data_IF_139105913989
#
_entry.id   IF_139105913989
#
_cell.length_a   1.000
_cell.length_b   1.000
_cell.length_c   1.000
_cell.angle_alpha   90.00
_cell.angle_beta   90.00
_cell.angle_gamma   90.00
#
_symmetry.space_group_name_H-M   'P 1'
#
loop_
_entity.id
_entity.type
_entity.pdbx_description
1 polymer ?
#
# COMPACT_ATOMS: atom_id res chain seq x y z
N UNK A 1 2.95 13.85 -63.40
CA UNK A 1 2.08 12.90 -62.98
C UNK A 1 0.63 13.92 -63.12
N UNK A 2 -0.45 13.41 -63.17
CA UNK A 2 -1.69 13.32 -63.60
C UNK A 2 -2.49 14.56 -61.88
N UNK A 3 -2.77 15.76 -62.36
CA UNK A 3 -3.23 16.66 -61.15
C UNK A 3 -4.60 15.59 -61.02
N UNK A 4 -4.87 14.99 -60.29
CA UNK A 4 -6.63 14.56 -60.06
C UNK A 4 -6.91 15.36 -59.20
N UNK A 5 -8.47 16.83 -59.84
CA UNK A 5 -8.73 17.34 -58.89
C UNK A 5 -9.74 16.64 -58.11
N UNK A 6 -8.95 16.31 -56.91
CA UNK A 6 -9.56 15.90 -55.71
C UNK A 6 -10.99 16.09 -55.24
N UNK A 7 -12.06 15.40 -55.39
CA UNK A 7 -13.30 15.65 -55.36
C UNK A 7 -13.93 15.85 -53.68
N UNK A 8 -13.63 16.58 -53.14
CA UNK A 8 -13.96 16.59 -51.46
C UNK A 8 -15.24 16.92 -51.42
N UNK A 9 -15.86 15.51 -50.28
CA UNK A 9 -17.42 15.22 -49.89
C UNK A 9 -17.41 15.70 -48.73
N UNK A 10 -18.39 15.27 -48.44
CA UNK A 10 -18.99 15.24 -46.78
C UNK A 10 -18.08 14.47 -45.84
N UNK A 11 -17.76 13.17 -46.71
CA UNK A 11 -17.06 12.68 -45.61
C UNK A 11 -15.61 12.96 -45.52
N UNK A 12 -14.94 13.50 -46.25
CA UNK A 12 -13.83 14.55 -46.18
C UNK A 12 -13.24 14.98 -44.88
N UNK A 13 -12.40 14.32 -44.16
CA UNK A 13 -11.88 15.25 -42.69
C UNK A 13 -10.81 15.96 -42.73
N UNK A 14 -10.25 17.49 -42.39
CA UNK A 14 -9.06 18.50 -42.23
C UNK A 14 -8.54 18.23 -41.39
N UNK A 15 -7.57 18.37 -41.50
CA UNK A 15 -6.50 18.45 -40.82
C UNK A 15 -5.44 19.67 -41.18
N UNK A 16 -4.73 20.26 -40.06
CA UNK A 16 -3.45 20.91 -40.35
C UNK A 16 -2.63 20.47 -39.05
N UNK A 17 -1.30 20.10 -39.55
CA UNK A 17 -0.53 19.10 -38.43
C UNK A 17 1.00 19.56 -38.92
N UNK A 18 1.83 19.81 -37.91
CA UNK A 18 3.57 20.33 -38.61
C UNK A 18 3.52 21.25 -39.14
N UNK A 19 2.96 22.16 -39.69
CA UNK A 19 2.68 23.09 -41.06
C UNK A 19 2.42 22.64 -42.19
N UNK A 20 1.64 21.44 -42.41
CA UNK A 20 1.07 20.65 -43.93
C UNK A 20 -0.57 20.65 -43.64
N UNK A 21 -1.11 20.82 -44.36
CA UNK A 21 -2.40 20.49 -44.54
C UNK A 21 -2.40 19.01 -45.05
N UNK A 22 -3.59 18.34 -44.68
CA UNK A 22 -4.26 16.70 -44.73
C UNK A 22 -5.83 16.86 -44.94
N UNK A 23 -5.92 16.11 -45.67
CA UNK A 23 -7.45 15.12 -46.09
C UNK A 23 -7.17 14.39 -46.09
N UNK A 24 -8.44 13.28 -45.15
CA UNK A 24 -8.38 11.91 -45.08
C UNK A 24 -9.94 11.83 -45.48
N UNK A 25 -9.76 11.06 -46.31
CA UNK A 25 -11.58 10.90 -47.28
C UNK A 25 -11.04 9.12 -47.56
N UNK A 26 -12.27 8.47 -46.75
CA UNK A 26 -12.12 7.20 -46.62
C UNK A 26 -10.89 6.04 -46.48
N UNK A 27 -10.39 5.29 -47.25
CA UNK A 27 -9.42 5.24 -46.75
C UNK A 27 -7.90 5.69 -47.75
N UNK A 28 -8.56 6.64 -47.85
CA UNK A 28 -6.66 7.32 -48.47
C UNK A 28 -6.77 9.11 -47.61
N UNK A 29 -4.96 9.12 -47.47
CA UNK A 29 -4.72 10.29 -46.84
C UNK A 29 -3.91 11.05 -48.05
N UNK A 30 -4.33 12.28 -48.24
CA UNK A 30 -3.86 13.80 -49.36
C UNK A 30 -3.07 14.90 -48.08
N UNK A 31 -2.05 14.97 -48.97
CA UNK A 31 -1.27 16.04 -48.12
C UNK A 31 -1.54 17.46 -49.48
N UNK A 32 -1.10 18.65 -48.53
CA UNK A 32 -1.01 19.97 -49.62
C UNK A 32 0.26 20.80 -48.61
N UNK A 33 1.07 21.70 -49.37
CA UNK A 33 1.48 22.72 -48.69
C UNK A 33 1.03 24.35 -48.60
N UNK A 34 -0.27 24.20 -48.92
CA UNK A 34 -1.02 25.14 -49.35
C UNK A 34 -1.92 24.74 -49.93
N UNK A 35 -3.30 25.22 -49.26
CA UNK A 35 -5.11 25.40 -49.62
C UNK A 35 -5.23 26.38 -51.28
N UNK A 36 -4.81 27.04 -51.41
CA UNK A 36 -4.86 28.01 -52.54
C UNK A 36 -4.89 27.18 -53.67
N UNK A 37 -3.75 26.54 -53.77
CA UNK A 37 -3.21 25.91 -55.33
C UNK A 37 -4.34 24.58 -55.51
N UNK A 38 -5.10 24.11 -55.00
CA UNK A 38 -5.37 22.85 -54.99
C UNK A 38 -4.52 21.86 -55.18
N UNK A 39 -3.60 21.07 -55.10
CA UNK A 39 -2.99 20.21 -55.31
C UNK A 39 -2.90 19.67 -54.08
N UNK A 40 -3.79 18.02 -53.86
CA UNK A 40 -3.35 17.58 -53.08
C UNK A 40 -2.87 16.04 -53.64
N UNK A 41 -1.39 15.93 -52.96
CA UNK A 41 -1.15 14.80 -53.31
C UNK A 41 -1.22 13.44 -52.55
N UNK A 42 -2.09 12.08 -53.17
CA UNK A 42 -2.13 11.21 -52.25
C UNK A 42 -0.85 10.34 -52.08
N UNK A 43 -1.12 10.35 -50.23
CA UNK A 43 0.53 10.02 -49.89
C UNK A 43 0.34 8.37 -49.52
N UNK A 44 -0.90 8.03 -49.07
CA UNK A 44 -0.54 6.35 -48.77
C UNK A 44 -1.83 6.21 -49.01
N UNK A 45 -2.71 4.54 -48.59
CA UNK A 45 -3.77 4.13 -48.85
C UNK A 45 -4.09 2.62 -47.36
N UNK A 46 -4.87 3.26 -46.69
CA UNK A 46 -4.64 1.95 -45.80
C UNK A 46 -5.81 0.88 -45.99
N UNK A 47 -5.58 0.32 -45.23
CA UNK A 47 -6.73 -0.44 -44.58
C UNK A 47 -7.93 -0.48 -44.54
N UNK A 48 -8.70 0.08 -44.90
CA UNK A 48 -9.97 0.46 -44.39
C UNK A 48 -9.91 1.96 -44.23
N UNK A 49 -11.32 2.39 -43.45
CA UNK A 49 -11.31 4.14 -43.47
C UNK A 49 -10.50 4.59 -42.40
N UNK A 50 -9.86 5.67 -42.95
CA UNK A 50 -8.78 6.79 -42.26
C UNK A 50 -10.10 7.58 -41.06
N UNK A 51 -9.76 7.15 -39.82
CA UNK A 51 -10.25 7.91 -38.72
C UNK A 51 -9.87 9.27 -38.55
N UNK A 52 -8.30 9.36 -37.80
CA UNK A 52 -7.74 10.40 -37.27
C UNK A 52 -6.59 10.39 -37.52
N UNK A 53 -5.86 11.44 -37.62
CA UNK A 53 -5.11 11.79 -37.83
C UNK A 53 -3.91 12.71 -36.64
N UNK A 54 -2.84 12.19 -36.46
CA UNK A 54 -2.46 13.36 -35.38
C UNK A 54 -0.43 13.25 -35.68
N UNK A 55 0.07 14.07 -35.23
CA UNK A 55 1.47 13.90 -35.12
C UNK A 55 2.01 14.34 -33.69
N UNK A 56 2.68 13.89 -33.38
CA UNK A 56 3.71 14.07 -31.92
C UNK A 56 4.71 12.93 -31.78
N UNK A 57 5.80 13.47 -31.05
CA UNK A 57 6.98 12.59 -30.67
C UNK A 57 8.07 12.58 -32.23
N UNK A 58 7.81 13.19 -33.09
CA UNK A 58 8.99 13.52 -34.66
C UNK A 58 7.80 12.50 -35.39
N UNK A 59 6.47 11.96 -35.26
CA UNK A 59 6.18 11.17 -35.87
C UNK A 59 4.55 11.79 -36.49
N UNK A 60 4.00 10.98 -37.44
CA UNK A 60 2.68 10.93 -37.73
C UNK A 60 2.24 9.59 -37.34
N UNK A 61 1.25 9.71 -36.81
CA UNK A 61 0.37 8.52 -36.85
C UNK A 61 -1.11 8.93 -37.21
N UNK A 62 -1.79 7.96 -37.70
CA UNK A 62 -3.12 7.86 -37.99
C UNK A 62 -3.90 6.37 -37.34
N UNK A 63 -5.19 6.09 -37.24
CA UNK A 63 -6.06 5.39 -37.22
C UNK A 63 -7.26 5.19 -38.55
N UNK A 64 -7.10 3.78 -38.55
CA UNK A 64 -7.93 3.35 -39.65
C UNK A 64 -8.44 1.55 -39.13
N UNK A 65 -9.87 2.00 -39.84
CA UNK A 65 -10.47 0.23 -39.67
C UNK A 65 -11.54 0.01 -40.99
N UNK A 66 -11.76 -1.18 -41.57
CA UNK A 66 -12.48 -2.14 -42.33
C UNK A 66 -13.55 -2.83 -41.61
N UNK A 67 -14.96 -2.62 -41.77
CA UNK A 67 -15.79 -3.43 -41.37
C UNK A 67 -15.51 -4.57 -41.61
N UNK A 68 -15.59 -5.58 -40.54
CA UNK A 68 -15.45 -6.89 -40.45
C UNK A 68 -16.70 -8.21 -40.03
N UNK A 69 -17.90 -7.30 -39.38
CA UNK A 69 -19.05 -7.43 -39.04
C UNK A 69 -20.27 -6.89 -39.15
N UNK A 70 -21.39 -7.05 -40.23
CA UNK A 70 -22.48 -5.65 -40.38
C UNK A 70 -23.30 -5.60 -39.29
N UNK A 71 -23.69 -6.57 -38.65
CA UNK A 71 -24.67 -6.70 -37.40
C UNK A 71 -23.96 -7.54 -35.95
N UNK A 72 -23.86 -6.44 -34.43
CA UNK A 72 -23.67 -5.58 -34.34
C UNK A 72 -22.26 -5.15 -35.88
N UNK A 73 -22.41 -4.00 -36.04
CA UNK A 73 -20.92 -3.26 -37.08
C UNK A 73 -20.07 -3.15 -36.04
N UNK A 74 -18.92 -3.74 -36.27
CA UNK A 74 -17.51 -4.05 -35.89
C UNK A 74 -17.00 -3.62 -37.33
N UNK A 75 -15.46 -3.03 -36.50
CA UNK A 75 -14.38 -2.94 -37.34
C UNK A 75 -13.18 -3.41 -37.13
N UNK A 76 -12.11 -3.74 -38.32
CA UNK A 76 -10.91 -3.58 -37.65
C UNK A 76 -10.29 -2.61 -36.76
N UNK A 77 -9.12 -2.70 -36.26
CA UNK A 77 -8.21 -1.28 -35.77
C UNK A 77 -6.76 -1.12 -36.13
N UNK A 78 -6.81 -0.55 -36.61
CA UNK A 78 -5.33 -0.34 -37.40
C UNK A 78 -4.97 0.91 -37.24
N UNK A 79 -3.33 1.23 -36.92
CA UNK A 79 -2.60 2.44 -36.64
C UNK A 79 -1.36 2.18 -37.51
N UNK A 80 -1.40 3.25 -37.83
CA UNK A 80 -0.34 2.98 -38.85
C UNK A 80 0.89 4.85 -38.47
N UNK A 81 1.81 4.33 -38.52
CA UNK A 81 3.28 5.29 -37.81
C UNK A 81 3.73 5.58 -39.56
N UNK A 82 4.43 7.20 -39.74
CA UNK A 82 5.29 7.48 -40.56
C UNK A 82 6.08 8.24 -39.66
N UNK A 83 7.49 8.60 -40.36
CA UNK A 83 8.54 9.41 -39.69
C UNK A 83 8.93 10.76 -41.08
N UNK A 84 8.06 10.56 -42.11
CA UNK A 84 8.49 10.96 -43.72
C UNK A 84 7.12 11.17 -44.50
N UNK A 85 6.13 10.78 -44.10
CA UNK A 85 4.99 10.71 -44.74
C UNK A 85 5.00 9.95 -46.11
N UNK A 86 6.25 9.37 -46.20
CA UNK A 86 6.66 8.50 -47.77
C UNK A 86 6.59 7.02 -47.41
N UNK A 87 7.16 6.39 -45.81
CA UNK A 87 6.99 5.04 -45.86
C UNK A 87 5.72 5.01 -44.59
N UNK A 88 5.15 4.15 -44.33
CA UNK A 88 4.08 3.98 -44.03
C UNK A 88 3.93 2.77 -43.35
N UNK A 89 4.07 2.62 -41.76
CA UNK A 89 3.71 0.76 -41.13
C UNK A 89 2.90 0.73 -40.06
N UNK A 90 2.31 -0.06 -40.38
CA UNK A 90 1.73 -1.00 -39.89
C UNK A 90 1.67 -1.19 -38.37
N UNK A 91 2.08 -0.36 -37.42
CA UNK A 91 2.58 -0.66 -35.71
C UNK A 91 1.42 -1.44 -34.82
N UNK A 92 -0.01 -1.04 -35.06
CA UNK A 92 -0.92 -1.86 -34.59
C UNK A 92 -1.91 -2.92 -35.13
N UNK A 93 -2.51 -3.59 -34.93
CA UNK A 93 -3.62 -3.94 -35.35
C UNK A 93 -4.46 -4.96 -34.47
N UNK A 94 -5.42 -5.47 -34.96
CA UNK A 94 -6.88 -5.83 -34.23
C UNK A 94 -7.78 -6.14 -34.81
N UNK A 95 -8.31 -7.52 -35.26
CA UNK A 95 -9.56 -7.85 -35.60
C UNK A 95 -10.29 -7.93 -34.56
N UNK A 96 -11.60 -7.97 -34.36
CA UNK A 96 -12.49 -8.29 -33.49
C UNK A 96 -12.98 -9.73 -34.01
N UNK A 97 -12.85 -10.79 -32.31
CA UNK A 97 -13.52 -12.27 -32.69
C UNK A 97 -15.39 -12.54 -32.57
N UNK A 98 -15.74 -11.23 -31.75
CA UNK A 98 -17.43 -11.30 -31.91
C UNK A 98 -17.87 -9.89 -31.86
N UNK A 99 -18.81 -9.74 -32.37
CA UNK A 99 -19.58 -8.17 -32.42
C UNK A 99 -19.54 -8.13 -31.46
N UNK A 100 -18.84 -6.28 -31.31
CA UNK A 100 -18.90 -5.95 -30.03
C UNK A 100 -18.70 -3.93 -30.73
N UNK A 101 -19.14 -4.00 -31.49
CA UNK A 101 -18.35 -2.51 -32.39
C UNK A 101 -17.71 -1.53 -31.62
N UNK A 102 -16.43 -2.50 -32.23
CA UNK A 102 -15.02 -1.73 -32.44
C UNK A 102 -14.54 -1.12 -33.54
N UNK A 103 -14.69 0.04 -33.17
CA UNK A 103 -14.17 1.45 -34.16
C UNK A 103 -13.13 2.12 -33.73
N UNK A 104 -12.10 2.89 -34.24
CA UNK A 104 -11.53 4.09 -33.67
C UNK A 104 -11.76 4.94 -34.50
N UNK A 105 -12.42 6.17 -33.17
CA UNK A 105 -13.13 7.49 -33.82
C UNK A 105 -12.07 8.68 -34.06
N UNK A 106 -11.61 8.03 -33.21
CA UNK A 106 -10.52 9.81 -32.73
C UNK A 106 -8.68 9.13 -31.96
N UNK A 107 -8.16 10.06 -32.52
CA UNK A 107 -6.58 9.91 -31.99
C UNK A 107 -6.10 11.26 -31.32
N UNK A 108 -5.55 11.50 -30.80
CA UNK A 108 -4.49 12.59 -30.46
C UNK A 108 -3.68 12.41 -29.51
N UNK A 109 -2.25 13.44 -29.81
CA UNK A 109 -1.46 13.56 -29.30
C UNK A 109 -1.01 14.46 -27.82
N UNK A 110 -1.17 14.17 -26.88
CA UNK A 110 -0.86 15.29 -25.27
C UNK A 110 -0.01 14.88 -24.32
N UNK A 111 0.50 15.38 -23.49
CA UNK A 111 1.52 15.07 -23.02
C UNK A 111 2.60 13.75 -23.10
N UNK A 112 3.28 14.43 -23.89
CA UNK A 112 3.92 12.49 -24.74
C UNK A 112 3.18 11.77 -24.89
N UNK A 113 1.67 11.30 -25.25
CA UNK A 113 1.40 10.33 -24.90
C UNK A 113 0.67 10.68 -26.63
N UNK A 114 0.53 9.59 -27.37
CA UNK A 114 -0.93 9.31 -28.26
C UNK A 114 -1.51 8.23 -27.85
N UNK A 115 -3.22 8.92 -27.94
CA UNK A 115 -4.18 8.01 -27.61
C UNK A 115 -5.25 7.98 -28.41
N UNK A 116 -5.38 6.74 -28.66
CA UNK A 116 -6.29 6.22 -29.74
C UNK A 116 -7.43 5.83 -29.25
N UNK A 117 -8.66 6.07 -29.36
CA UNK A 117 -10.07 5.58 -29.08
C UNK A 117 -10.84 5.54 -29.56
N UNK A 118 -12.12 4.75 -29.55
CA UNK A 118 -13.46 4.91 -30.08
C UNK A 118 -14.32 4.29 -29.38
N UNK A 119 -15.45 3.80 -30.25
CA UNK A 119 -16.57 2.70 -30.15
C UNK A 119 -15.99 1.88 -29.95
N UNK A 120 -16.29 0.21 -28.79
CA UNK A 120 -16.17 -0.88 -27.84
C UNK A 120 -15.38 -0.33 -26.86
N UNK A 121 -14.44 -1.26 -25.84
CA UNK A 121 -14.06 -1.64 -24.71
C UNK A 121 -12.60 -1.13 -24.72
N UNK A 122 -12.09 -0.94 -25.92
CA UNK A 122 -10.48 -0.02 -26.04
C UNK A 122 -10.08 0.76 -26.02
N UNK A 123 -9.19 1.45 -25.15
CA UNK A 123 -8.77 2.36 -25.50
C UNK A 123 -7.12 1.98 -25.89
N UNK A 124 -6.13 2.77 -26.73
CA UNK A 124 -4.63 2.15 -26.91
C UNK A 124 -3.91 3.95 -26.37
N UNK A 125 -2.59 3.28 -26.02
CA UNK A 125 -1.94 4.40 -25.96
C UNK A 125 -0.59 3.99 -25.92
N UNK A 126 0.43 5.08 -26.27
CA UNK A 126 2.02 4.76 -26.92
C UNK A 126 2.55 6.33 -26.72
N UNK A 127 3.99 6.30 -26.02
CA UNK A 127 4.74 7.27 -25.68
C UNK A 127 5.23 7.44 -27.29
N UNK A 128 5.48 7.00 -27.91
CA UNK A 128 6.65 6.78 -29.17
C UNK A 128 5.61 6.80 -30.97
N UNK A 129 4.11 6.28 -30.71
CA UNK A 129 3.70 6.16 -31.70
C UNK A 129 3.81 4.62 -32.29
N UNK A 130 4.64 3.66 -31.56
CA UNK A 130 5.05 2.46 -32.54
C UNK A 130 4.95 1.44 -31.38
N UNK A 131 5.17 1.11 -30.10
CA UNK A 131 4.74 0.42 -29.07
C UNK A 131 3.40 1.01 -28.70
N UNK A 132 2.44 0.21 -28.61
CA UNK A 132 0.99 0.17 -28.15
C UNK A 132 0.46 -0.35 -27.11
N UNK A 133 0.18 -0.23 -25.98
CA UNK A 133 -0.30 -0.88 -24.92
C UNK A 133 -1.93 -0.77 -25.07
N UNK A 134 -2.65 -1.84 -24.86
CA UNK A 134 -4.14 -1.81 -24.67
C UNK A 134 -4.44 -1.66 -23.18
N UNK A 135 -5.79 -1.03 -23.36
CA UNK A 135 -6.50 -0.46 -21.90
C UNK A 135 -7.84 -0.86 -22.06
N UNK A 136 -8.44 -1.86 -21.29
CA UNK A 136 -9.77 -2.82 -21.80
C UNK A 136 -10.64 -2.84 -20.36
N UNK A 137 -10.81 -1.22 -20.22
CA UNK A 137 -11.71 -1.09 -18.94
C UNK A 137 -12.80 -0.15 -19.18
N UNK A 138 -12.92 0.42 -20.53
CA UNK A 138 -14.02 1.25 -20.76
C UNK A 138 -15.12 0.68 -21.87
N UNK A 139 -16.46 1.71 -22.37
CA UNK A 139 -17.07 1.09 -22.89
C UNK A 139 -17.51 2.51 -23.76
N UNK A 140 -17.49 2.63 -25.07
CA UNK A 140 -17.88 3.40 -26.28
C UNK A 140 -17.27 4.91 -25.69
N UNK A 141 -15.73 5.70 -25.82
CA UNK A 141 -15.44 6.27 -25.32
C UNK A 141 -16.12 7.32 -26.39
N UNK A 142 -16.01 8.24 -26.19
CA UNK A 142 -16.83 9.53 -27.19
C UNK A 142 -15.72 10.69 -26.98
N UNK A 143 -15.51 10.93 -26.17
CA UNK A 143 -14.59 12.33 -25.59
C UNK A 143 -13.18 11.96 -25.13
N UNK A 144 -12.37 12.81 -25.10
CA UNK A 144 -11.17 12.73 -24.02
C UNK A 144 -10.77 14.20 -23.44
N UNK A 145 -10.66 14.33 -22.37
CA UNK A 145 -10.50 15.89 -21.72
C UNK A 145 -9.26 15.87 -20.83
N UNK A 146 -7.80 16.50 -21.17
CA UNK A 146 -6.68 16.37 -20.28
C UNK A 146 -6.60 17.47 -19.30
N UNK A 147 -6.40 17.72 -18.28
CA UNK A 147 -6.39 18.70 -17.40
C UNK A 147 -6.10 18.51 -15.97
N UNK A 148 -5.02 19.02 -15.36
CA UNK A 148 -4.59 18.30 -14.37
C UNK A 148 -3.60 17.09 -14.21
N UNK A 149 -3.10 17.05 -15.19
CA UNK A 149 -1.93 16.08 -15.64
C UNK A 149 -3.01 14.42 -15.53
N UNK A 150 -4.31 14.58 -15.68
CA UNK A 150 -5.33 13.32 -15.63
C UNK A 150 -5.74 13.78 -17.04
N UNK A 151 -6.34 12.14 -17.63
CA UNK A 151 -6.64 12.46 -18.54
C UNK A 151 -8.00 11.39 -18.48
N UNK A 152 -9.07 11.79 -18.56
CA UNK A 152 -10.56 12.31 -18.39
C UNK A 152 -11.12 11.19 -19.76
N UNK A 153 -11.91 10.24 -19.49
CA UNK A 153 -12.66 9.59 -20.42
C UNK A 153 -14.33 9.55 -20.35
N UNK A 154 -14.62 10.71 -21.64
CA UNK A 154 -16.39 10.35 -21.22
C UNK A 154 -16.42 9.17 -22.13
N UNK A 155 -17.77 8.17 -21.37
CA UNK A 155 -17.93 6.92 -21.89
C UNK A 155 -19.42 7.26 -22.12
N UNK A 156 -20.04 6.13 -23.40
CA UNK A 156 -21.73 5.52 -23.27
C UNK A 156 -21.68 4.57 -22.83
N UNK A 157 -22.65 4.11 -21.58
CA UNK A 157 -22.79 2.62 -21.31
C UNK A 157 -23.84 2.18 -22.48
N UNK A 158 -23.43 0.19 -22.84
CA UNK A 158 -24.45 0.22 -23.84
C UNK A 158 -25.49 -0.60 -23.33
N UNK A 159 -26.26 -0.39 -22.29
CA UNK A 159 -27.25 -1.46 -21.64
C UNK A 159 -28.33 -0.11 -21.37
N UNK A 160 -29.43 -0.34 -21.81
CA UNK A 160 -30.96 -0.31 -21.26
C UNK A 160 -31.83 0.79 -20.45
N UNK A 161 -32.77 1.54 -21.23
CA UNK A 161 -33.85 2.51 -21.02
C UNK A 161 -34.01 3.46 -19.87
N UNK A 162 -33.14 4.09 -19.83
CA UNK A 162 -33.06 5.33 -19.04
C UNK A 162 -31.40 6.18 -19.78
N UNK A 163 -31.46 7.79 -19.74
CA UNK A 163 -31.13 8.86 -20.33
C UNK A 163 -29.81 8.61 -20.28
N UNK A 164 -29.23 9.23 -21.46
CA UNK A 164 -27.37 9.42 -21.81
C UNK A 164 -27.30 9.55 -20.50
N UNK A 165 -26.30 8.70 -19.66
CA UNK A 165 -25.41 8.87 -18.50
C UNK A 165 -23.75 8.70 -19.17
N UNK A 166 -23.30 10.50 -18.76
CA UNK A 166 -22.04 10.44 -19.28
C UNK A 166 -21.06 10.18 -17.95
N UNK A 167 -20.31 8.58 -18.19
CA UNK A 167 -19.35 8.18 -17.65
C UNK A 167 -18.01 8.73 -17.23
N UNK A 168 -17.21 9.11 -16.48
CA UNK A 168 -16.12 9.69 -16.87
C UNK A 168 -14.97 8.57 -15.97
N UNK A 169 -14.29 8.39 -16.76
CA UNK A 169 -13.06 7.80 -16.21
C UNK A 169 -11.89 8.67 -16.12
N UNK A 170 -11.08 8.59 -14.70
CA UNK A 170 -9.74 9.44 -15.03
C UNK A 170 -9.17 8.24 -14.69
N UNK A 171 -7.54 8.48 -15.83
CA UNK A 171 -6.63 7.89 -15.49
C UNK A 171 -5.23 8.96 -15.40
N UNK A 172 -4.36 8.58 -14.62
CA UNK A 172 -2.92 9.40 -14.65
C UNK A 172 -1.93 8.23 -15.64
N UNK A 173 -2.08 8.91 -16.74
CA UNK A 173 -0.85 8.27 -18.16
C UNK A 173 0.44 8.62 -17.90
N UNK A 174 0.91 9.42 -16.91
CA UNK A 174 2.30 9.70 -16.26
C UNK A 174 3.29 8.40 -15.80
N UNK A 175 3.15 7.40 -16.33
CA UNK A 175 3.29 5.55 -15.40
C UNK A 175 5.58 6.52 -15.18
N UNK A 176 5.52 7.64 -15.61
CA UNK A 176 7.54 8.07 -15.10
C UNK A 176 7.34 8.49 -13.75
N UNK A 177 5.82 8.62 -13.34
CA UNK A 177 6.24 9.68 -11.56
C UNK A 177 6.43 7.98 -10.93
N UNK A 178 6.19 7.42 -11.70
CA UNK A 178 6.13 5.82 -10.45
C UNK A 178 7.25 5.17 -10.86
N UNK A 179 7.99 5.00 -12.13
CA UNK A 179 9.04 4.68 -12.14
C UNK A 179 10.31 5.36 -11.34
N UNK A 180 10.14 6.59 -11.33
CA UNK A 180 11.11 7.36 -10.34
C UNK A 180 11.02 6.89 -8.69
N UNK A 181 9.32 7.06 -8.21
CA UNK A 181 9.37 6.30 -7.28
C UNK A 181 9.46 5.26 -6.43
N UNK A 182 9.35 3.99 -7.43
CA UNK A 182 9.46 2.61 -7.39
C UNK A 182 11.26 2.89 -6.75
N UNK A 183 12.17 3.54 -7.95
CA UNK A 183 13.33 3.44 -7.57
C UNK A 183 13.63 3.86 -6.12
N UNK A 184 13.17 5.00 -5.85
CA UNK A 184 13.24 5.47 -4.34
C UNK A 184 12.69 4.69 -3.53
N UNK A 185 11.51 3.85 -3.77
CA UNK A 185 10.87 2.73 -2.91
C UNK A 185 10.79 1.45 -3.31
N UNK A 186 12.11 0.88 -3.60
CA UNK A 186 11.69 -0.73 -3.75
C UNK A 186 11.15 -1.05 -2.95
N UNK A 187 10.85 -2.47 -3.73
CA UNK A 187 9.88 -3.61 -3.36
C UNK A 187 10.90 -3.90 -1.50
N UNK A 188 10.16 -3.64 -0.30
CA UNK A 188 10.70 -3.79 0.49
C UNK A 188 11.31 -2.34 1.38
N UNK A 189 10.96 -1.38 0.65
CA UNK A 189 11.22 0.26 1.25
C UNK A 189 10.45 0.39 2.53
N UNK A 190 10.50 1.12 3.44
CA UNK A 190 10.12 1.78 4.76
C UNK A 190 9.64 3.11 4.57
N UNK A 191 8.75 3.44 4.44
CA UNK A 191 8.15 4.74 4.51
C UNK A 191 7.68 5.18 5.83
N UNK A 192 7.62 6.52 6.33
CA UNK A 192 7.03 6.80 7.80
C UNK A 192 6.67 7.80 7.79
N UNK A 193 5.29 8.27 8.48
CA UNK A 193 5.40 9.41 8.29
C UNK A 193 4.13 9.32 9.68
N UNK A 194 3.43 11.09 10.25
CA UNK A 194 2.65 11.79 11.08
C UNK A 194 1.38 11.36 10.77
N UNK A 195 1.37 11.16 9.31
CA UNK A 195 -0.38 11.32 8.80
C UNK A 195 -0.21 8.89 8.71
N UNK A 196 -2.19 8.83 9.37
CA UNK A 196 -2.21 7.25 9.09
C UNK A 196 -2.44 6.93 7.31
N UNK A 197 -2.77 8.04 6.94
CA UNK A 197 -2.88 7.48 5.49
C UNK A 197 -2.10 6.23 4.81
N UNK A 198 -2.43 5.76 3.94
CA UNK A 198 -1.44 4.50 3.29
C UNK A 198 -0.81 5.41 2.63
N UNK A 199 0.06 4.59 2.46
CA UNK A 199 1.14 5.18 1.12
C UNK A 199 0.50 5.24 -0.29
N UNK A 200 0.40 3.99 -0.17
CA UNK A 200 -0.83 3.58 -1.75
C UNK A 200 -1.38 4.80 -2.54
N UNK A 201 -2.13 5.68 -1.10
CA UNK A 201 -3.22 7.06 -1.43
C UNK A 201 -2.26 8.42 -2.01
N UNK A 202 -1.40 8.39 -1.09
CA UNK A 202 -0.36 9.02 -1.30
C UNK A 202 0.22 9.68 -2.32
N UNK A 203 1.09 8.33 -2.71
CA UNK A 203 2.92 8.64 -3.80
C UNK A 203 1.77 7.70 -5.12
N UNK A 204 0.10 6.90 -4.87
CA UNK A 204 -0.10 6.61 -6.07
C UNK A 204 0.29 5.51 -6.54
N UNK A 205 0.98 4.20 -5.63
CA UNK A 205 1.59 3.22 -6.55
C UNK A 205 1.59 2.45 -5.07
N UNK A 206 2.03 0.69 -5.47
CA UNK A 206 2.74 -0.02 -4.73
C UNK A 206 1.59 -0.58 -3.59
N UNK A 207 1.38 -1.71 -3.01
CA UNK A 207 0.41 -2.24 -1.78
C UNK A 207 1.88 -2.25 -1.15
N UNK A 208 1.01 -1.90 0.30
CA UNK A 208 1.88 -1.05 1.29
C UNK A 208 1.60 -1.87 3.02
N UNK A 209 1.97 -2.16 3.53
CA UNK A 209 1.74 -3.48 4.45
C UNK A 209 2.08 -2.36 6.55
N UNK A 210 1.43 -2.16 7.20
CA UNK A 210 1.47 -1.25 8.20
C UNK A 210 2.86 -1.96 9.53
N UNK A 211 3.46 -1.00 9.83
CA UNK A 211 3.88 -1.59 10.78
C UNK A 211 3.44 -1.39 12.28
N UNK A 212 3.20 -2.05 12.99
CA UNK A 212 2.30 -1.31 14.61
C UNK A 212 3.07 -2.45 15.71
N UNK A 213 3.09 -1.61 16.71
CA UNK A 213 3.37 -2.04 17.51
C UNK A 213 5.25 -2.73 17.85
N UNK A 214 5.94 -2.05 16.78
CA UNK A 214 7.06 -2.48 16.83
C UNK A 214 8.38 -1.38 16.57
N UNK A 215 9.65 -2.03 17.30
CA UNK A 215 10.31 -0.81 16.70
C UNK A 215 11.63 -1.80 15.44
N UNK A 216 11.67 -0.74 14.87
CA UNK A 216 12.63 -0.95 13.86
C UNK A 216 14.40 -1.72 14.88
N UNK A 217 14.51 -2.75 14.50
CA UNK A 217 15.83 -3.36 15.16
C UNK A 217 16.43 -3.89 13.45
N UNK A 218 17.82 -3.24 13.73
CA UNK A 218 18.81 -3.83 12.15
C UNK A 218 19.39 -4.93 12.30
N UNK A 219 19.02 -6.20 11.89
CA UNK A 219 19.42 -7.26 11.76
C UNK A 219 20.17 -7.92 10.51
N UNK A 220 20.50 -8.99 11.00
CA UNK A 220 20.81 -9.78 9.47
C UNK A 220 20.05 -10.57 8.97
N UNK A 221 19.11 -10.77 9.19
CA UNK A 221 17.65 -10.83 8.82
C UNK A 221 16.45 -10.34 8.90
N UNK A 222 15.52 -9.78 8.08
CA UNK A 222 14.05 -8.98 7.69
C UNK A 222 12.75 -9.66 8.41
N UNK A 223 12.03 -9.10 8.91
CA UNK A 223 10.55 -9.22 9.24
C UNK A 223 10.37 -10.43 10.20
N UNK A 224 11.57 -10.33 10.76
CA UNK A 224 11.73 -11.23 12.31
C UNK A 224 10.86 -10.19 13.60
N UNK A 225 9.95 -11.10 14.79
CA UNK A 225 9.73 -10.10 15.27
C UNK A 225 9.64 -10.77 17.10
N UNK A 226 10.24 -9.79 17.78
CA UNK A 226 10.19 -10.21 19.33
C UNK A 226 10.03 -9.13 19.83
N UNK A 227 10.80 -8.92 21.63
CA UNK A 227 10.58 -7.80 22.31
C UNK A 227 9.55 -8.42 23.10
N UNK A 228 9.14 -7.57 24.47
CA UNK A 228 7.95 -7.54 24.99
C UNK A 228 8.38 -5.92 25.86
N UNK A 229 7.22 -5.56 26.58
CA UNK A 229 7.27 -4.83 27.19
C UNK A 229 8.17 -4.84 28.58
N UNK A 230 8.11 -6.15 29.35
CA UNK A 230 7.73 -6.38 30.36
C UNK A 230 8.85 -7.09 30.78
N UNK A 231 9.53 -7.06 32.19
CA UNK A 231 10.65 -7.74 32.83
C UNK A 231 10.36 -8.85 33.22
N UNK A 232 10.53 -9.98 32.46
CA UNK A 232 10.23 -11.46 32.93
C UNK A 232 11.19 -12.17 33.88
N UNK A 233 11.02 -13.20 34.77
CA UNK A 233 11.66 -14.08 35.65
C UNK A 233 12.80 -13.99 35.03
N UNK A 234 13.47 -14.85 33.90
CA UNK A 234 14.67 -14.71 32.91
C UNK A 234 15.40 -13.56 33.02
N UNK A 235 14.74 -12.22 32.36
CA UNK A 235 15.59 -11.30 32.61
C UNK A 235 16.24 -10.45 33.81
N UNK A 236 15.90 -10.66 35.42
CA UNK A 236 16.26 -10.47 36.34
C UNK A 236 17.60 -11.15 36.44
N UNK A 237 18.56 -10.56 37.40
CA UNK A 237 20.11 -11.04 37.58
C UNK A 237 19.96 -12.18 38.61
N UNK A 238 20.77 -12.75 38.89
CA UNK A 238 21.02 -13.92 40.27
C UNK A 238 21.02 -12.73 41.47
N UNK A 239 20.24 -13.04 42.63
CA UNK A 239 19.50 -12.39 43.27
C UNK A 239 19.79 -13.29 44.62
N UNK A 240 19.92 -12.61 45.58
CA UNK A 240 19.28 -13.45 46.87
C UNK A 240 18.96 -12.63 48.29
N UNK A 241 17.60 -13.47 48.54
CA UNK A 241 17.13 -12.68 49.49
C UNK A 241 18.25 -12.71 51.16
N UNK A 242 18.64 -12.29 52.22
CA UNK A 242 18.87 -12.61 53.80
C UNK A 242 18.07 -11.83 54.30
N UNK A 243 17.74 -12.83 55.80
CA UNK A 243 17.34 -12.14 56.49
C UNK A 243 17.38 -13.19 58.14
N UNK A 244 17.58 -12.56 59.57
CA UNK A 244 17.97 -13.19 60.34
C UNK A 244 16.82 -13.47 61.39
N UNK A 245 16.00 -14.31 61.94
CA UNK A 245 15.22 -14.36 62.59
C UNK A 245 15.82 -14.43 63.71
N UNK A 246 16.86 -13.83 64.14
CA UNK A 246 17.44 -14.21 65.62
C UNK A 246 17.27 -12.98 66.99
N UNK A 247 16.42 -13.04 67.51
CA UNK A 247 16.32 -13.06 69.19
C UNK A 247 16.37 -14.20 69.89
N UNK A 248 17.54 -14.72 70.16
CA UNK A 248 17.67 -15.64 71.35
C UNK A 248 17.68 -14.40 72.38
N UNK A 249 16.80 -13.87 72.72
CA UNK A 249 16.76 -12.98 74.18
C UNK A 249 16.22 -14.29 75.05
N UNK A 250 16.93 -14.21 76.09
CA UNK A 250 16.89 -15.02 77.29
C UNK A 250 15.34 -14.74 77.99
N UNK A 251 14.58 -15.56 77.87
CA UNK A 251 13.29 -15.19 78.65
C UNK A 251 13.21 -16.38 79.94
N UNK A 252 12.77 -15.70 80.80
CA UNK A 252 12.57 -16.63 82.14
C UNK A 252 10.75 -16.60 82.18
N UNK A 253 10.66 -18.19 82.56
CA UNK A 253 9.22 -18.75 82.92
C UNK A 253 9.09 -18.74 84.66
N UNK A 254 7.99 -17.58 84.95
CA UNK A 254 7.22 -17.87 86.21
C UNK A 254 6.95 -19.04 86.43
N UNK A 255 7.14 -19.55 87.55
CA UNK A 255 6.31 -21.20 88.26
C UNK A 255 4.87 -20.61 88.57
N UNK A 256 3.95 -21.43 88.53
CA UNK A 256 2.92 -20.93 88.78
C UNK A 256 2.58 -21.12 90.44
N UNK A 257 2.00 -20.25 90.73
CA UNK A 257 1.34 -19.90 91.90
C UNK A 257 2.70 -20.35 93.34
N UNK A 258 3.46 -19.20 93.17
CA UNK A 258 4.40 -18.46 94.37
C UNK A 258 3.87 -17.60 95.35
N UNK A 259 3.57 -17.77 96.69
CA UNK A 259 3.17 -16.54 97.07
C UNK A 259 4.43 -17.09 98.52
N UNK A 260 5.25 -16.04 98.20
CA UNK A 260 6.08 -15.61 99.20
C UNK A 260 7.04 -14.13 99.49
N UNK A 261 6.47 -13.92 100.87
CA UNK A 261 7.26 -12.62 100.78
C UNK A 261 8.55 -13.16 100.88
N UNK A 262 9.51 -11.87 100.65
CA UNK A 262 10.87 -11.21 100.65
C UNK A 262 11.85 -12.63 100.45
N UNK A 263 12.26 -13.08 99.27
CA UNK A 263 13.56 -13.67 98.88
C UNK A 263 14.00 -12.89 98.04
N UNK A 264 14.90 -12.31 97.71
CA UNK A 264 15.91 -11.91 96.54
C UNK A 264 16.71 -12.97 95.73
N UNK A 265 15.66 -13.86 95.43
CA UNK A 265 16.62 -14.74 94.98
C UNK A 265 16.93 -14.74 93.42
N UNK A 266 17.35 -14.82 92.54
CA UNK A 266 17.31 -15.11 90.97
C UNK A 266 17.00 -16.95 90.67
N UNK A 267 15.75 -17.39 90.08
CA UNK A 267 15.74 -18.53 90.20
C UNK A 267 16.64 -18.76 88.29
N UNK A 268 17.83 -19.52 88.53
CA UNK A 268 18.22 -20.03 88.03
C UNK A 268 18.72 -21.57 87.94
N UNK A 269 18.35 -22.14 89.04
CA UNK A 269 17.97 -23.77 89.28
C UNK A 269 17.41 -24.14 90.97
N UNK A 270 16.67 -24.56 90.36
CA UNK A 270 15.41 -25.23 92.11
C UNK A 270 14.45 -26.05 91.39
N UNK A 271 14.68 -27.33 91.95
CA UNK A 271 13.70 -28.06 92.48
C UNK A 271 13.53 -28.02 93.84
N UNK A 272 12.89 -27.26 94.30
CA UNK A 272 12.81 -27.10 95.77
C UNK A 272 12.05 -28.62 95.78
N UNK A 273 12.85 -29.52 96.86
CA UNK A 273 12.40 -30.13 97.30
C UNK A 273 11.96 -29.64 98.97
N UNK A 274 10.90 -29.14 99.41
CA UNK A 274 10.66 -29.26 100.59
C UNK A 274 10.93 -29.65 101.87
N UNK A 275 12.19 -29.75 102.11
CA UNK A 275 12.77 -30.38 103.54
C UNK A 275 12.23 -30.01 104.41
N UNK A 276 11.46 -30.53 105.15
CA UNK A 276 10.94 -30.61 106.54
C UNK A 276 10.46 -31.93 106.58
N UNK A 277 10.62 -33.17 106.71
CA UNK A 277 10.98 -34.74 107.20
C UNK A 277 10.12 -35.89 106.34
N UNK A 278 10.52 -36.65 105.43
CA UNK A 278 10.13 -37.52 104.89
C UNK A 278 8.96 -37.60 103.47
N UNK A 279 9.84 -37.21 102.25
CA UNK A 279 9.22 -37.52 101.29
C UNK A 279 9.33 -38.29 100.04
N UNK A 280 9.17 -38.87 99.99
CA UNK A 280 9.47 -39.54 98.50
C UNK A 280 8.84 -38.94 97.37
N UNK A 281 8.57 -38.02 97.28
CA UNK A 281 7.20 -37.66 96.21
C UNK A 281 8.21 -36.39 95.64
N UNK A 282 8.79 -36.27 94.92
CA UNK A 282 9.37 -35.07 93.83
C UNK A 282 7.72 -34.30 93.47
N UNK A 283 7.74 -33.43 93.78
CA UNK A 283 6.42 -32.59 93.05
C UNK A 283 7.20 -31.58 91.86
N UNK A 284 7.13 -32.63 90.75
CA UNK A 284 7.30 -31.33 89.12
C UNK A 284 5.64 -30.40 89.31
N UNK A 285 6.17 -28.81 89.61
CA UNK A 285 5.72 -27.94 89.23
C UNK A 285 5.80 -27.28 87.89
N UNK A 286 4.47 -27.59 86.57
CA UNK A 286 5.04 -27.12 85.18
C UNK A 286 5.24 -25.17 85.42
N UNK A 287 5.92 -25.08 84.71
CA UNK A 287 6.47 -23.68 84.26
C UNK A 287 5.33 -22.84 83.73
N UNK A 288 4.71 -21.87 83.96
CA UNK A 288 3.42 -21.03 82.92
C UNK A 288 3.73 -21.78 81.11
N UNK A 289 2.68 -21.63 80.57
CA UNK A 289 2.76 -22.22 79.07
C UNK A 289 3.67 -21.22 78.41
N UNK A 290 4.14 -20.28 78.30
CA UNK A 290 4.44 -19.30 77.50
C UNK A 290 6.02 -19.12 76.32
N UNK A 291 6.50 -20.50 76.65
CA UNK A 291 7.81 -20.59 76.00
C UNK A 291 7.65 -21.41 74.93
N UNK A 292 6.58 -21.55 74.56
CA UNK A 292 6.73 -21.60 72.97
C UNK A 292 5.84 -20.25 71.68
N UNK A 293 7.26 -19.97 71.07
CA UNK A 293 7.18 -18.99 70.27
C UNK A 293 7.77 -19.23 68.77
N UNK A 294 7.32 -18.75 67.64
CA UNK A 294 7.67 -19.03 66.31
C UNK A 294 7.95 -17.65 65.79
N UNK A 295 9.59 -17.68 64.90
CA UNK A 295 10.25 -16.52 64.04
C UNK A 295 9.15 -16.75 62.64
N UNK A 296 8.79 -15.82 62.47
CA UNK A 296 8.27 -15.57 60.73
C UNK A 296 8.78 -14.03 60.18
N UNK A 297 9.81 -15.09 58.84
CA UNK A 297 9.92 -14.01 58.29
C UNK A 297 9.40 -14.33 56.96
N UNK A 298 8.98 -12.58 56.88
CA UNK A 298 8.20 -12.39 55.14
C UNK A 298 8.92 -11.56 54.31
N UNK A 299 9.30 -12.28 52.91
CA UNK A 299 9.40 -10.97 52.42
C UNK A 299 8.36 -10.82 51.09
N UNK A 300 8.23 -9.84 50.68
CA UNK A 300 7.13 -8.82 49.88
C UNK A 300 7.46 -8.87 48.13
N UNK A 301 7.35 -9.31 46.97
CA UNK A 301 7.57 -8.69 45.91
C UNK A 301 7.13 -7.03 46.18
N UNK A 302 8.54 -6.10 45.44
CA UNK A 302 8.63 -4.97 45.29
C UNK A 302 8.30 -4.62 43.79
N UNK A 303 8.31 -5.78 42.83
CA UNK A 303 8.23 -5.17 41.57
C UNK A 303 6.51 -4.65 40.96
N UNK A 304 5.90 -3.73 40.89
CA UNK A 304 4.86 -3.42 40.03
C UNK A 304 4.49 -4.45 38.70
N UNK A 305 5.58 -4.58 37.48
CA UNK A 305 5.23 -5.48 36.63
C UNK A 305 4.38 -4.43 35.62
N UNK A 306 4.78 -3.36 35.71
CA UNK A 306 4.08 -2.27 34.50
C UNK A 306 5.50 -2.77 33.50
N UNK A 307 4.55 -2.35 32.08
CA UNK A 307 5.13 -1.76 30.71
C UNK A 307 6.22 -0.85 30.70
N UNK A 308 7.37 -1.04 30.80
CA UNK A 308 8.47 -0.24 30.57
C UNK A 308 8.81 -0.01 28.89
N UNK A 309 8.77 0.96 29.02
CA UNK A 309 9.79 2.00 27.54
C UNK A 309 9.75 3.02 27.44
N UNK A 310 11.13 3.36 26.99
CA UNK A 310 12.11 4.76 27.37
C UNK A 310 11.11 5.80 26.77
N UNK A 311 10.98 7.27 26.50
CA UNK A 311 10.18 8.05 26.07
C UNK A 311 10.69 7.75 24.57
N UNK A 312 9.64 8.26 23.68
CA UNK A 312 9.47 7.87 22.35
C UNK A 312 8.41 8.75 21.72
N UNK A 313 8.57 9.04 20.53
CA UNK A 313 7.43 9.42 19.87
C UNK A 313 6.84 8.57 18.93
N UNK A 314 6.00 8.36 18.69
CA UNK A 314 5.03 7.34 17.39
C UNK A 314 4.86 8.39 16.24
N UNK A 315 5.19 7.29 15.17
CA UNK A 315 4.77 7.39 13.91
C UNK A 315 4.76 6.53 12.96
N UNK A 316 3.38 6.74 12.08
CA UNK A 316 3.19 5.75 11.05
C UNK A 316 4.18 5.49 10.50
N UNK A 317 4.66 3.79 10.36
CA UNK A 317 5.52 3.32 9.59
C UNK A 317 5.06 2.20 8.38
N UNK A 318 5.59 2.08 7.37
CA UNK A 318 4.59 0.83 6.47
C UNK A 318 6.02 0.13 5.75
N UNK A 319 6.07 -0.84 4.97
CA UNK A 319 6.93 -1.50 4.21
C UNK A 319 6.18 -1.99 2.70
N UNK A 320 6.60 -2.19 1.31
CA UNK A 320 6.04 -2.09 0.60
C UNK A 320 6.24 -3.59 0.24
N UNK A 321 5.16 -4.03 -0.48
CA UNK A 321 5.02 -5.26 -0.65
C UNK A 321 5.58 -5.52 -2.28
N UNK A 322 4.85 -4.60 -3.17
CA UNK A 322 4.84 -5.08 -4.11
C UNK A 322 4.74 -3.51 -5.11
#
# INVERSE_FOLDING_TARGET
MMSSDLEIDYTSKWYYINNMYFILQNDKIYRSYSIPFGRFEQIFQADGDIEALCYGSNVYVFVSGGMVYSYPVSYNRHIYLSQDLSNWELVYSFTPKLTRNYRFTNLFYIDGYFIAFGCGDLVNISSDGRNWSEITKFQDVRKAIFKNNTLILITRPVLNTHPVSILYNKFNIHNGLNTILEMIYPIGSIYTSMNSTNPASVLGFGTWQQIVDKFLYCANSSKQTGGSKKIKEANLPPHKHTGTTNFSSDHTHSLRDHPLYNSDYEAGHDVLSPAYNDSTKKTFRPTEPGGNHSHTFTTNPTGSGEDYMPPYMTVYAWYRLE
#
